data_IF_738030679539
#
_entry.id   IF_738030679539
#
_cell.length_a   1.000
_cell.length_b   1.000
_cell.length_c   1.000
_cell.angle_alpha   90.00
_cell.angle_beta   90.00
_cell.angle_gamma   90.00
#
_symmetry.space_group_name_H-M   'P 1'
#
loop_
_entity.id
_entity.type
_entity.pdbx_description
1 polymer ?
#
# COMPACT_ATOMS: atom_id res chain seq x y z
N UNK A 1 13.37 26.08 -0.21
CA UNK A 1 11.82 25.67 -0.52
C UNK A 1 11.38 25.42 0.78
N UNK A 2 10.53 25.60 1.43
CA UNK A 2 9.89 25.80 2.68
C UNK A 2 9.65 24.06 2.45
N UNK A 3 10.09 23.29 3.92
CA UNK A 3 9.67 22.28 4.27
C UNK A 3 7.62 22.29 4.36
N UNK A 4 6.74 20.69 4.52
CA UNK A 4 6.40 20.69 4.61
C UNK A 4 5.59 20.65 5.99
N UNK A 5 6.69 20.59 6.89
CA UNK A 5 6.64 20.96 8.50
C UNK A 5 6.30 22.40 8.75
N UNK A 6 7.27 23.42 7.72
CA UNK A 6 7.04 25.00 7.83
C UNK A 6 5.73 25.53 6.86
N UNK A 7 5.25 24.91 6.43
CA UNK A 7 4.23 25.26 5.39
C UNK A 7 2.50 24.74 6.35
N UNK A 8 2.53 24.01 7.33
CA UNK A 8 1.55 23.69 8.29
C UNK A 8 2.09 24.44 9.50
N UNK A 9 2.83 24.95 9.92
CA UNK A 9 3.16 25.26 10.88
C UNK A 9 2.61 26.80 10.80
N UNK A 10 3.43 27.33 9.75
CA UNK A 10 3.15 29.06 9.53
C UNK A 10 1.56 29.36 8.84
N UNK A 11 0.93 27.93 8.31
CA UNK A 11 -0.03 28.31 7.95
C UNK A 11 -1.26 27.34 8.11
N UNK A 12 -1.80 27.06 9.34
CA UNK A 12 -2.96 26.18 10.35
C UNK A 12 -3.93 26.55 9.63
N UNK A 13 -4.19 27.42 8.93
CA UNK A 13 -5.71 27.50 8.01
C UNK A 13 -5.37 26.85 6.78
N UNK A 14 -4.29 26.32 6.16
CA UNK A 14 -3.93 25.82 5.34
C UNK A 14 -4.87 23.83 5.59
N UNK A 15 -4.09 23.94 6.75
CA UNK A 15 -4.57 22.42 6.78
C UNK A 15 -5.72 22.31 7.03
N UNK A 16 -6.22 22.99 8.19
CA UNK A 16 -8.00 22.81 7.91
C UNK A 16 -8.93 23.19 6.93
N UNK A 17 -8.24 23.73 5.73
CA UNK A 17 -8.87 23.59 4.63
C UNK A 17 -8.82 22.55 4.22
N UNK A 18 -7.61 22.21 3.55
CA UNK A 18 -7.72 20.65 3.20
C UNK A 18 -8.37 19.76 3.73
N UNK A 19 -8.59 19.46 4.69
CA UNK A 19 -9.41 18.66 5.96
C UNK A 19 -11.15 19.02 5.81
N UNK A 20 -11.34 20.50 5.78
CA UNK A 20 -12.71 20.49 5.28
C UNK A 20 -12.65 19.76 3.91
N UNK A 21 -11.95 19.84 2.74
CA UNK A 21 -11.85 19.95 1.20
C UNK A 21 -12.06 18.41 1.22
N UNK A 22 -11.43 17.55 1.71
CA UNK A 22 -11.55 16.02 2.34
C UNK A 22 -12.70 15.43 2.70
N UNK A 23 -13.23 16.21 2.74
CA UNK A 23 -14.88 15.78 3.73
C UNK A 23 -15.77 16.29 2.95
N UNK A 24 -15.68 17.13 2.25
CA UNK A 24 -16.31 17.69 1.16
C UNK A 24 -16.96 16.77 0.08
N UNK A 25 -18.84 17.27 -0.64
CA UNK A 25 -19.02 16.67 -1.21
C UNK A 25 -18.92 16.40 -3.03
N UNK A 26 -18.10 17.85 -3.00
CA UNK A 26 -17.71 17.91 -4.32
C UNK A 26 -16.39 17.15 -4.81
N UNK A 27 -16.51 16.13 -5.53
CA UNK A 27 -15.40 14.96 -6.02
C UNK A 27 -13.98 15.92 -6.47
N UNK A 28 -14.23 16.97 -6.70
CA UNK A 28 -12.78 17.78 -7.17
C UNK A 28 -11.93 18.34 -6.33
N UNK A 29 -12.86 19.22 -5.11
CA UNK A 29 -12.12 19.32 -3.98
C UNK A 29 -11.58 18.36 -3.61
N UNK A 30 -12.24 16.96 -3.22
CA UNK A 30 -11.96 15.95 -2.62
C UNK A 30 -10.69 15.56 -3.11
N UNK A 31 -10.97 15.24 -4.07
CA UNK A 31 -9.41 14.37 -5.59
C UNK A 31 -8.26 15.49 -4.71
N UNK A 32 -8.36 16.90 -4.45
CA UNK A 32 -7.00 17.70 -4.67
C UNK A 32 -6.57 17.54 -3.24
N UNK A 33 -7.99 17.38 -2.18
CA UNK A 33 -7.39 17.11 -0.35
C UNK A 33 -6.75 16.11 -0.65
N UNK A 34 -6.95 15.17 -1.02
CA UNK A 34 -6.57 13.80 -0.85
C UNK A 34 -4.69 13.61 -1.39
N UNK A 35 -4.45 13.92 -2.83
CA UNK A 35 -3.50 14.40 -3.40
C UNK A 35 -2.70 15.16 -2.17
N UNK A 36 -2.96 16.32 -1.93
CA UNK A 36 -2.27 17.58 -1.32
C UNK A 36 -1.49 16.22 0.22
N UNK A 37 -2.99 15.62 0.82
CA UNK A 37 -2.51 14.88 2.04
C UNK A 37 -1.28 13.54 2.08
N UNK A 38 -1.91 12.87 0.59
CA UNK A 38 -0.11 12.02 0.24
C UNK A 38 0.58 12.59 0.43
N UNK A 39 0.76 13.56 -0.45
CA UNK A 39 2.14 14.21 -0.71
C UNK A 39 2.51 14.80 0.72
N UNK A 40 1.92 15.66 1.63
CA UNK A 40 2.08 16.19 3.22
C UNK A 40 2.95 14.86 4.02
N UNK A 41 2.28 13.90 3.83
CA UNK A 41 2.23 12.76 4.89
C UNK A 41 3.65 11.62 4.26
N UNK A 42 4.09 12.09 2.78
CA UNK A 42 4.68 11.23 2.07
C UNK A 42 6.51 11.56 2.85
N UNK A 43 6.55 12.83 3.99
CA UNK A 43 7.56 13.09 4.54
C UNK A 43 7.22 13.08 6.18
N UNK A 44 8.21 12.66 6.89
CA UNK A 44 8.53 12.59 8.09
C UNK A 44 7.59 13.38 8.94
N UNK A 45 8.19 14.83 8.73
CA UNK A 45 7.51 15.91 9.21
C UNK A 45 6.06 15.90 9.11
N UNK A 46 5.60 15.71 7.61
CA UNK A 46 4.48 15.35 7.47
C UNK A 46 3.46 14.47 7.83
N UNK A 47 4.16 13.91 8.24
CA UNK A 47 3.09 12.39 9.18
C UNK A 47 3.20 13.13 10.56
N UNK A 48 4.15 13.85 11.73
CA UNK A 48 4.14 14.16 12.48
C UNK A 48 2.59 15.26 12.69
N UNK A 49 3.31 15.99 11.84
CA UNK A 49 2.01 17.27 11.66
C UNK A 49 0.44 16.54 11.65
N UNK A 50 0.40 15.89 10.63
CA UNK A 50 -0.88 15.28 10.52
C UNK A 50 -1.64 14.01 11.58
N UNK A 51 -0.50 13.11 12.76
CA UNK A 51 -0.53 13.16 13.35
C UNK A 51 -1.31 13.88 14.56
N UNK A 52 -0.77 15.23 15.25
CA UNK A 52 -1.24 16.28 16.46
C UNK A 52 -2.62 16.91 16.06
N UNK A 53 -3.16 16.52 14.78
CA UNK A 53 -4.49 16.54 14.42
C UNK A 53 -5.61 15.99 15.11
N UNK A 54 -4.72 14.61 15.56
CA UNK A 54 -5.66 13.92 16.04
C UNK A 54 -6.77 13.17 15.52
N UNK A 55 -8.10 13.14 16.26
CA UNK A 55 -9.40 12.85 15.47
C UNK A 55 -9.67 13.15 14.16
N UNK A 56 -9.50 14.82 13.89
CA UNK A 56 -9.32 15.19 12.63
C UNK A 56 -8.62 14.75 11.23
N UNK A 57 -7.66 13.87 11.77
CA UNK A 57 -7.05 12.94 10.71
C UNK A 57 -7.57 11.85 10.20
N UNK A 58 -8.11 11.24 11.83
CA UNK A 58 -8.75 9.85 11.59
C UNK A 58 -10.01 9.68 10.89
N UNK A 59 -10.77 11.01 10.92
CA UNK A 59 -12.13 11.08 10.32
C UNK A 59 -11.52 10.73 8.77
N UNK A 60 -10.38 11.85 8.47
CA UNK A 60 -10.24 11.78 6.52
C UNK A 60 -9.54 10.14 6.40
N UNK A 61 -8.93 9.71 7.24
CA UNK A 61 -8.29 8.54 7.24
C UNK A 61 -9.62 7.45 6.86
N UNK A 62 -10.85 7.20 7.73
CA UNK A 62 -12.02 6.65 7.63
C UNK A 62 -12.76 7.18 6.10
N UNK A 63 -12.59 8.53 5.85
CA UNK A 63 -13.51 8.89 4.65
C UNK A 63 -12.58 8.19 3.39
N UNK A 64 -10.88 8.14 3.65
CA UNK A 64 -10.49 8.30 2.27
C UNK A 64 -10.68 6.16 2.08
N UNK A 65 -10.52 5.46 3.48
CA UNK A 65 -11.42 3.94 2.78
C UNK A 65 -12.52 3.67 3.01
N UNK A 66 -13.73 4.79 2.80
CA UNK A 66 -14.87 4.37 2.27
C UNK A 66 -14.84 5.06 0.76
N UNK A 67 -14.16 6.10 0.61
CA UNK A 67 -14.03 6.82 -0.86
C UNK A 67 -13.12 4.94 -1.73
N UNK A 68 -11.59 4.77 -1.21
CA UNK A 68 -11.34 3.04 -2.06
C UNK A 68 -12.09 2.15 -2.36
N UNK A 69 -13.19 2.13 -1.44
CA UNK A 69 -14.11 1.06 -1.68
C UNK A 69 -15.30 1.28 -2.64
N UNK A 70 -15.98 2.57 -2.12
CA UNK A 70 -17.41 2.95 -3.43
C UNK A 70 -17.37 3.83 -4.16
N UNK A 71 -16.23 4.05 -4.18
CA UNK A 71 -16.04 5.58 -4.90
C UNK A 71 -15.92 5.78 -6.65
N UNK A 72 -15.91 6.46 -7.40
CA UNK A 72 -15.51 6.45 -8.60
C UNK A 72 -14.81 5.70 -9.12
N UNK A 73 -13.69 4.89 -9.98
CA UNK A 73 -12.29 3.96 -10.41
C UNK A 73 -11.64 5.21 -10.36
N UNK A 74 -11.67 6.31 -10.78
CA UNK A 74 -10.53 7.86 -10.65
C UNK A 74 -10.79 8.24 -8.85
N UNK A 75 -11.21 7.62 -8.67
CA UNK A 75 -11.00 8.73 -7.05
C UNK A 75 -10.69 8.14 -6.36
N UNK A 76 -11.28 6.34 -6.31
CA UNK A 76 -10.59 5.06 -5.80
C UNK A 76 -8.88 5.17 -6.26
N UNK A 77 -8.59 5.14 -7.39
CA UNK A 77 -6.96 5.27 -7.48
C UNK A 77 -6.44 6.15 -6.99
N UNK A 78 -6.79 7.59 -6.75
CA UNK A 78 -6.12 8.93 -6.04
C UNK A 78 -6.30 8.20 -4.52
N UNK A 79 -7.20 8.10 -4.37
CA UNK A 79 -7.20 7.80 -2.78
C UNK A 79 -6.27 6.17 -2.39
N UNK A 80 -6.14 5.57 -2.95
CA UNK A 80 -5.22 4.53 -2.85
C UNK A 80 -4.23 4.87 -3.24
N UNK A 81 -3.07 5.77 -3.82
CA UNK A 81 -2.19 6.26 -4.14
C UNK A 81 -2.00 7.37 -2.54
N UNK A 82 -3.08 8.49 -2.54
CA UNK A 82 -2.72 8.80 -1.00
C UNK A 82 -2.12 7.79 -0.05
N UNK A 83 -3.09 7.22 0.31
CA UNK A 83 -2.83 6.26 1.28
C UNK A 83 -1.63 5.44 1.52
N UNK A 84 -1.16 4.77 -0.14
CA UNK A 84 0.13 4.20 -0.10
C UNK A 84 1.04 5.58 0.32
N UNK A 85 0.80 6.74 0.10
CA UNK A 85 1.95 7.66 0.60
C UNK A 85 2.15 7.74 1.90
N UNK A 86 0.89 7.93 2.68
CA UNK A 86 1.14 8.26 4.20
C UNK A 86 1.42 6.96 4.78
N UNK A 87 1.38 5.74 4.05
CA UNK A 87 2.03 4.75 5.33
C UNK A 87 3.51 4.63 4.80
N UNK A 88 3.78 4.80 3.53
CA UNK A 88 5.23 4.54 3.69
C UNK A 88 6.10 5.66 3.90
N UNK A 89 7.23 4.12 4.41
CA UNK A 89 8.32 4.68 5.97
C UNK A 89 9.53 4.05 5.17
N UNK A 90 10.44 4.70 4.67
CA UNK A 90 11.57 4.27 4.30
C UNK A 90 12.12 3.09 5.44
N UNK A 91 13.11 2.38 5.69
CA UNK A 91 13.78 1.40 6.17
C UNK A 91 14.87 2.62 6.95
N UNK A 92 15.58 3.66 6.64
CA UNK A 92 16.18 4.50 7.07
C UNK A 92 15.61 5.90 8.06
N UNK A 93 14.29 5.83 7.95
CA UNK A 93 13.18 6.37 9.09
C UNK A 93 12.38 6.12 10.03
N UNK A 94 12.84 4.31 10.12
CA UNK A 94 12.12 3.68 10.96
C UNK A 94 12.00 3.67 12.43
N UNK A 95 11.45 4.33 13.29
CA UNK A 95 11.68 4.23 14.43
C UNK A 95 10.73 3.51 15.06
N UNK A 96 9.77 3.15 16.42
CA UNK A 96 8.91 2.58 17.08
C UNK A 96 8.27 3.58 17.19
N UNK A 97 8.32 4.72 17.43
CA UNK A 97 7.19 5.76 16.81
C UNK A 97 6.95 5.98 15.63
N UNK A 98 7.62 6.00 14.74
CA UNK A 98 6.94 5.86 13.36
C UNK A 98 6.58 5.02 12.79
N UNK A 99 6.50 3.46 12.89
CA UNK A 99 6.10 2.30 12.91
C UNK A 99 5.01 2.34 13.65
N UNK A 100 4.94 2.21 14.76
CA UNK A 100 3.52 2.70 15.44
C UNK A 100 2.28 3.33 15.08
N UNK A 101 2.83 4.90 14.50
CA UNK A 101 2.32 5.69 13.74
C UNK A 101 1.37 5.23 12.65
N UNK A 102 2.79 4.74 11.56
CA UNK A 102 1.86 3.90 10.38
C UNK A 102 0.86 2.98 10.36
N UNK A 103 1.39 1.73 11.56
CA UNK A 103 0.81 0.86 11.88
C UNK A 103 -0.78 1.25 12.07
N UNK A 104 -1.09 2.66 13.47
CA UNK A 104 -1.97 2.74 13.80
C UNK A 104 -2.82 3.65 12.96
N UNK A 105 -2.48 4.31 11.70
CA UNK A 105 -3.47 4.77 10.91
C UNK A 105 -3.86 3.59 9.61
N UNK A 106 -2.95 2.28 9.25
CA UNK A 106 -3.78 1.26 8.33
C UNK A 106 -4.92 0.69 9.39
N UNK A 107 -4.26 0.53 10.77
CA UNK A 107 -5.49 0.00 11.52
C UNK A 107 -6.96 1.17 12.14
N UNK A 108 -6.64 2.46 11.48
CA UNK A 108 -7.78 3.45 11.73
C UNK A 108 -8.87 2.80 9.61
N UNK A 109 -7.80 2.62 8.84
CA UNK A 109 -8.84 2.21 7.22
C UNK A 109 -10.08 1.07 7.53
N UNK A 110 -9.70 0.29 8.40
CA UNK A 110 -10.69 -0.81 8.09
C UNK A 110 -10.64 -1.57 9.31
N UNK A 111 -11.63 -2.56 10.09
CA UNK A 111 -11.60 -3.79 10.99
C UNK A 111 -10.26 -4.92 10.66
N UNK A 112 -10.78 -5.21 8.94
CA UNK A 112 -10.01 -6.18 8.33
C UNK A 112 -9.01 -5.25 6.99
N UNK A 113 -7.95 -4.31 7.31
CA UNK A 113 -7.41 -3.94 6.40
C UNK A 113 -6.66 -4.78 5.36
N UNK A 114 -6.44 -6.15 5.75
CA UNK A 114 -5.67 -6.66 4.83
C UNK A 114 -6.39 -7.38 3.67
N UNK A 115 -7.71 -7.84 4.04
CA UNK A 115 -8.71 -7.96 3.49
C UNK A 115 -9.81 -7.12 2.35
N UNK A 116 -9.58 -6.10 2.45
CA UNK A 116 -9.99 -4.88 2.56
C UNK A 116 -8.99 -4.82 0.64
N UNK A 117 -7.96 -4.30 1.37
CA UNK A 117 -6.75 -4.13 0.24
C UNK A 117 -6.76 -5.31 -0.66
N UNK A 118 -6.49 -6.71 -0.04
CA UNK A 118 -6.92 -8.24 -0.99
C UNK A 118 -8.06 -7.97 -1.84
N UNK A 119 -9.22 -7.46 -1.54
CA UNK A 119 -10.39 -7.40 -2.40
C UNK A 119 -10.27 -6.67 -3.00
N UNK A 120 -10.15 -5.47 -3.42
CA UNK A 120 -9.36 -4.55 -4.03
C UNK A 120 -8.82 -4.75 -5.31
N UNK A 121 -7.66 -5.20 -4.57
CA UNK A 121 -6.57 -6.15 -5.52
C UNK A 121 -6.70 -7.40 -6.86
N UNK A 122 -7.78 -8.04 -6.33
CA UNK A 122 -8.37 -8.94 -7.32
C UNK A 122 -9.81 -8.70 -8.16
N UNK A 123 -10.19 -7.38 -8.52
CA UNK A 123 -11.02 -6.70 -9.10
C UNK A 123 -10.85 -7.04 -10.46
N UNK A 124 -11.61 -6.74 -11.27
CA UNK A 124 -11.30 -6.71 -13.07
C UNK A 124 -10.90 -5.61 -13.34
N UNK A 125 -9.71 -4.44 -12.55
CA UNK A 125 -9.68 -2.74 -13.12
C UNK A 125 -7.98 -2.78 -12.89
N UNK A 126 -7.21 -2.68 -13.81
CA UNK A 126 -5.59 -3.03 -13.75
C UNK A 126 -5.30 -1.60 -12.80
N UNK A 127 -5.84 -1.24 -13.23
CA UNK A 127 -5.38 0.36 -12.01
C UNK A 127 -5.51 0.14 -10.54
N UNK A 128 -6.80 -0.20 -10.50
CA UNK A 128 -6.97 -0.64 -9.00
C UNK A 128 -5.85 -1.77 -8.16
N UNK A 129 -5.92 -2.50 -8.94
CA UNK A 129 -5.10 -4.21 -8.73
C UNK A 129 -3.78 -3.80 -8.68
N UNK A 130 -3.13 -2.66 -9.42
CA UNK A 130 -1.85 -1.91 -8.97
C UNK A 130 -1.64 -1.66 -7.84
N UNK A 131 -2.86 -0.24 -7.92
CA UNK A 131 -2.53 0.56 -6.63
C UNK A 131 -3.15 0.10 -4.96
N UNK A 132 -3.46 -1.37 -5.27
CA UNK A 132 -3.89 -2.16 -3.78
C UNK A 132 -2.50 -2.76 -3.70
N UNK A 133 -1.91 -3.18 -4.82
CA UNK A 133 -0.62 -4.23 -4.65
C UNK A 133 0.53 -2.76 -3.97
N UNK A 134 0.70 -1.57 -4.44
CA UNK A 134 1.40 -0.77 -3.70
C UNK A 134 0.90 -0.36 -2.26
N UNK A 135 -0.34 -0.46 -2.08
CA UNK A 135 -0.44 -0.20 -0.59
C UNK A 135 0.33 -1.60 0.15
N UNK A 136 0.52 -2.66 -0.35
CA UNK A 136 1.08 -4.08 0.18
C UNK A 136 2.68 -3.12 0.14
N UNK A 137 3.08 -2.91 -1.13
CA UNK A 137 4.59 -2.82 -0.70
C UNK A 137 4.74 -1.49 0.14
N UNK A 138 4.30 -0.45 0.33
CA UNK A 138 4.33 0.66 1.22
C UNK A 138 4.77 -0.23 2.23
N UNK A 139 4.31 -1.05 3.16
CA UNK A 139 3.83 -1.58 4.41
C UNK A 139 5.33 -2.52 4.55
N UNK A 140 5.44 -3.51 3.36
CA UNK A 140 6.36 -4.58 3.33
C UNK A 140 7.26 -4.51 3.73
N UNK A 141 7.82 -3.61 3.86
CA UNK A 141 9.39 -2.91 5.00
C UNK A 141 9.55 -2.57 6.33
N UNK A 142 8.07 -2.56 6.97
CA UNK A 142 7.80 -2.64 8.22
C UNK A 142 6.90 -3.77 8.79
N UNK A 143 7.99 -4.28 10.11
CA UNK A 143 7.96 -4.94 11.32
C UNK A 143 6.69 -5.81 10.99
N UNK A 144 5.40 -4.56 11.45
CA UNK A 144 4.17 -4.73 11.89
C UNK A 144 3.18 -5.00 10.51
N UNK A 145 3.90 -4.11 9.69
CA UNK A 145 3.54 -4.84 8.05
C UNK A 145 3.36 -6.57 7.84
N UNK A 146 4.58 -7.15 8.01
CA UNK A 146 4.87 -8.40 7.70
C UNK A 146 4.39 -9.21 8.81
N UNK A 147 3.89 -8.87 10.08
CA UNK A 147 3.29 -9.18 10.53
C UNK A 147 1.85 -9.84 10.10
N UNK A 148 0.91 -8.47 9.59
CA UNK A 148 -0.28 -9.13 8.87
C UNK A 148 0.02 -9.60 7.78
N UNK A 149 1.10 -9.70 6.78
CA UNK A 149 1.13 -10.58 6.09
C UNK A 149 1.30 -11.58 5.96
N UNK A 150 1.94 -12.16 6.75
CA UNK A 150 2.46 -13.72 7.54
C UNK A 150 1.36 -13.82 7.69
N UNK A 151 0.55 -13.25 8.96
CA UNK A 151 -0.64 -13.48 9.31
C UNK A 151 -2.05 -13.60 8.62
N UNK A 152 -2.07 -13.61 7.84
CA UNK A 152 -3.12 -13.31 6.57
C UNK A 152 -2.87 -14.62 5.45
N UNK A 153 -3.88 -15.60 5.77
CA UNK A 153 -4.06 -16.73 4.88
C UNK A 153 -3.88 -16.65 3.39
N UNK A 154 -2.85 -17.39 2.85
CA UNK A 154 -2.72 -17.33 1.43
C UNK A 154 -2.10 -16.32 0.72
N UNK A 155 -1.62 -15.40 2.10
CA UNK A 155 -0.87 -13.68 1.16
C UNK A 155 0.46 -14.22 0.44
N UNK A 156 1.13 -14.91 0.78
CA UNK A 156 2.25 -15.53 0.73
C UNK A 156 2.35 -15.99 -0.83
N UNK A 157 1.03 -17.02 -0.91
CA UNK A 157 1.07 -17.61 -2.25
C UNK A 157 0.50 -16.52 -3.28
N UNK A 158 -0.35 -15.89 -2.72
CA UNK A 158 -0.93 -14.85 -3.31
C UNK A 158 0.11 -13.76 -4.28
N UNK A 159 1.26 -13.31 -3.27
CA UNK A 159 2.33 -12.73 -4.06
C UNK A 159 3.11 -13.29 -4.80
N UNK A 160 3.49 -14.38 -4.57
CA UNK A 160 4.25 -15.27 -5.60
C UNK A 160 3.89 -16.02 -6.77
N UNK A 161 2.33 -15.90 -6.75
CA UNK A 161 2.12 -16.71 -7.89
C UNK A 161 1.43 -15.95 -8.91
N UNK A 162 2.51 -16.29 -10.16
CA UNK A 162 2.62 -15.92 -11.53
C UNK A 162 1.94 -16.23 -12.83
N UNK A 163 0.80 -16.72 -12.23
CA UNK A 163 -0.57 -16.93 -12.74
C UNK A 163 -1.44 -15.67 -13.51
N UNK A 164 -1.30 -14.65 -12.08
CA UNK A 164 -2.62 -13.39 -11.99
C UNK A 164 -2.08 -12.07 -12.49
N UNK A 165 -2.18 -11.06 -13.34
CA UNK A 165 -1.95 -10.21 -13.77
C UNK A 165 -1.21 -10.10 -14.71
N UNK A 166 -1.55 -10.15 -16.11
CA UNK A 166 -1.52 -10.52 -16.83
C UNK A 166 -0.48 -8.91 -17.75
N UNK A 167 -0.65 -7.69 -17.44
CA UNK A 167 0.06 -6.68 -17.84
C UNK A 167 1.49 -6.51 -17.27
N UNK A 168 2.14 -5.22 -17.94
CA UNK A 168 3.61 -5.30 -17.69
C UNK A 168 3.44 -4.46 -15.91
N UNK A 169 2.64 -3.58 -15.75
CA UNK A 169 2.57 -3.03 -14.82
C UNK A 169 1.79 -3.80 -13.12
N UNK A 170 1.15 -4.50 -13.64
CA UNK A 170 0.56 -5.33 -12.84
C UNK A 170 1.96 -6.90 -12.00
N UNK A 171 2.72 -6.87 -13.09
CA UNK A 171 4.03 -7.78 -13.05
C UNK A 171 4.64 -6.53 -12.06
N UNK A 172 5.24 -5.72 -12.25
CA UNK A 172 5.84 -4.78 -11.79
C UNK A 172 5.41 -4.15 -10.36
N UNK A 173 4.25 -4.18 -10.34
CA UNK A 173 3.53 -3.98 -8.60
C UNK A 173 3.76 -5.27 -8.02
N UNK A 174 3.58 -6.28 -8.60
CA UNK A 174 3.78 -7.82 -7.79
C UNK A 174 5.08 -7.65 -7.56
N UNK A 175 6.44 -7.87 -8.23
CA UNK A 175 7.71 -7.27 -8.17
C UNK A 175 8.15 -6.38 -6.98
N UNK A 176 7.90 -5.20 -6.90
CA UNK A 176 8.09 -4.23 -6.16
C UNK A 176 7.93 -4.98 -4.59
N UNK A 177 6.46 -4.83 -4.52
CA UNK A 177 5.92 -5.92 -3.09
C UNK A 177 7.00 -6.80 -2.76
N UNK A 178 7.07 -8.10 -3.83
CA UNK A 178 8.11 -8.80 -2.85
C UNK A 178 9.27 -8.80 -3.05
N UNK A 179 10.12 -7.44 -3.59
CA UNK A 179 11.11 -7.00 -3.41
C UNK A 179 11.62 -6.52 -1.99
N UNK A 180 10.50 -5.49 -1.94
CA UNK A 180 10.41 -4.49 -0.56
C UNK A 180 10.40 -5.60 0.85
N UNK A 181 10.01 -6.96 0.50
CA UNK A 181 9.94 -7.84 1.63
C UNK A 181 11.49 -8.29 1.33
N UNK A 182 12.15 -9.31 0.42
CA UNK A 182 13.10 -9.68 0.08
C UNK A 182 14.67 -8.39 0.69
N UNK A 183 14.14 -6.94 0.40
CA UNK A 183 15.15 -6.36 0.97
C UNK A 183 15.17 -5.86 2.50
N UNK A 184 14.24 -6.05 3.05
CA UNK A 184 13.64 -5.71 4.61
C UNK A 184 14.74 -6.75 5.17
N UNK A 185 14.96 -6.29 6.36
CA UNK A 185 16.07 -6.77 7.24
C UNK A 185 15.66 -7.79 8.66
N UNK A 186 14.33 -7.47 8.45
CA UNK A 186 12.90 -7.96 8.93
C UNK A 186 12.16 -9.38 8.51
N UNK A 187 12.30 -9.22 7.46
CA UNK A 187 11.60 -10.73 7.08
C UNK A 187 11.80 -12.21 7.02
N UNK A 188 13.48 -12.11 7.24
CA UNK A 188 13.98 -13.90 7.58
C UNK A 188 13.23 -14.23 9.24
N UNK A 189 13.04 -13.54 9.47
CA UNK A 189 13.05 -13.53 11.43
C UNK A 189 11.20 -13.78 11.04
N UNK A 190 10.47 -13.08 10.52
CA UNK A 190 9.30 -12.38 10.53
C UNK A 190 8.36 -13.60 9.65
N UNK A 191 8.51 -13.65 8.44
CA UNK A 191 8.15 -14.87 8.04
C UNK A 191 9.01 -16.41 7.77
N UNK A 192 10.07 -16.49 8.41
CA UNK A 192 11.01 -17.43 8.74
C UNK A 192 11.27 -18.39 7.38
N UNK A 193 11.97 -19.00 7.11
CA UNK A 193 13.35 -19.38 6.28
C UNK A 193 12.42 -20.02 5.35
N UNK A 194 11.57 -20.66 5.00
CA UNK A 194 10.57 -21.47 3.85
C UNK A 194 10.38 -20.29 3.34
N UNK A 195 9.41 -19.88 3.62
CA UNK A 195 9.12 -18.44 3.30
C UNK A 195 9.99 -17.40 1.92
N UNK A 196 10.58 -17.03 3.14
CA UNK A 196 11.79 -15.81 3.02
C UNK A 196 12.44 -16.45 1.55
N UNK A 197 13.11 -17.79 1.50
CA UNK A 197 13.76 -18.83 0.26
C UNK A 197 12.72 -18.53 -1.05
N UNK A 198 11.64 -18.81 -1.09
CA UNK A 198 10.67 -18.25 -1.77
C UNK A 198 10.27 -16.99 -2.22
N UNK A 199 10.15 -16.22 -1.57
CA UNK A 199 10.37 -14.88 -1.93
C UNK A 199 12.07 -14.47 -2.74
N UNK A 200 12.80 -14.69 -2.38
CA UNK A 200 14.33 -14.81 -2.77
C UNK A 200 14.03 -15.25 -3.79
N UNK A 201 13.66 -16.64 -4.13
CA UNK A 201 13.76 -17.11 -5.30
C UNK A 201 12.96 -16.25 -7.13
N UNK A 202 11.36 -16.29 -6.21
CA UNK A 202 10.81 -14.96 -6.94
C UNK A 202 11.89 -13.73 -7.53
N UNK A 203 12.58 -13.09 -6.24
CA UNK A 203 12.84 -11.66 -6.91
C UNK A 203 14.58 -12.08 -7.71
N UNK A 204 15.10 -13.01 -7.62
CA UNK A 204 16.13 -13.63 -8.49
C UNK A 204 15.38 -13.80 -10.16
N UNK A 205 14.86 -14.37 -10.02
CA UNK A 205 13.91 -14.54 -11.85
C UNK A 205 13.50 -13.61 -12.13
N UNK A 206 13.01 -12.21 -11.71
CA UNK A 206 12.95 -11.59 -12.14
C UNK A 206 11.15 -11.57 -12.34
N UNK A 207 10.96 -9.85 -12.50
CA UNK A 207 9.03 -10.25 -13.00
C UNK A 207 8.44 -10.51 -13.98
N UNK A 208 9.56 -11.00 -15.12
CA UNK A 208 8.93 -11.64 -16.09
C UNK A 208 8.93 -12.88 -16.35
N UNK A 209 9.57 -13.87 -15.13
CA UNK A 209 9.85 -15.26 -15.48
C UNK A 209 8.38 -15.90 -15.94
N UNK A 210 8.06 -16.98 -16.38
CA UNK A 210 7.62 -17.95 -16.44
C UNK A 210 8.14 -19.46 -16.33
N UNK A 211 7.33 -20.22 -15.91
CA UNK A 211 7.66 -21.55 -15.72
C UNK A 211 7.17 -22.23 -16.63
N UNK A 212 8.26 -22.67 -17.47
CA UNK A 212 7.71 -23.83 -19.01
C UNK A 212 6.74 -24.71 -17.94
N UNK A 213 6.00 -24.86 -18.88
CA UNK A 213 4.69 -25.77 -18.65
C UNK A 213 4.98 -26.80 -19.73
N UNK A 214 5.62 -27.76 -19.04
CA UNK A 214 5.95 -29.55 -20.25
C UNK A 214 4.04 -30.00 -20.56
N UNK A 215 3.87 -29.45 -21.51
CA UNK A 215 2.41 -29.88 -22.38
C UNK A 215 2.83 -31.17 -22.88
N UNK A 216 2.79 -32.26 -21.67
CA UNK A 216 2.89 -33.34 -22.54
C UNK A 216 1.59 -34.01 -23.19
N UNK A 217 1.82 -33.71 -24.47
CA UNK A 217 0.75 -33.88 -25.07
C UNK A 217 0.29 -35.91 -25.26
N UNK A 218 -0.42 -36.16 -24.45
CA UNK A 218 -0.50 -37.47 -24.89
C UNK A 218 -0.66 -37.80 -26.33
N UNK A 219 -0.52 -38.29 -27.19
CA UNK A 219 -1.19 -38.91 -28.25
C UNK A 219 -1.85 -39.60 -28.19
N UNK A 220 -3.27 -40.11 -28.08
CA UNK A 220 -4.06 -41.13 -27.98
C UNK A 220 -3.87 -41.90 -29.27
N UNK A 221 -3.25 -43.20 -29.07
CA UNK A 221 -3.22 -44.06 -29.88
C UNK A 221 -4.58 -44.60 -30.64
N UNK A 222 -4.29 -44.85 -31.97
CA UNK A 222 -5.07 -45.66 -32.85
C UNK A 222 -6.75 -45.91 -32.40
#
# INVERSE_FOLDING_TARGET
MDSPQQICECYPAFLQKVFEMAMDQDPVMTGVALDTLGVLGSTVEGKQVLQKTGEKFQRVLKRMSQLARNATTEMRVRCLEAITLLLTLPAEQQTEDLLGLTESWFGVLSNQPMEMFRGISTQPFPELHIRALRVFAAIACQPWGQKLMVASPGFVEFIIDRSTGPSKESKDAKFELVKALVDSTSTAEIFGNQHYLRLRAYVREGPYYVTAVSSVTVEGAE
#
